data_IF_802966557884
#
_entry.id   IF_802966557884
#
_cell.length_a   1.000
_cell.length_b   1.000
_cell.length_c   1.000
_cell.angle_alpha   90.00
_cell.angle_beta   90.00
_cell.angle_gamma   90.00
#
_symmetry.space_group_name_H-M   'P 1'
#
loop_
_entity.id
_entity.type
_entity.pdbx_description
1 polymer ?
#
# COMPACT_ATOMS: atom_id res chain seq x y z
N UNK A 1 -14.06 -5.13 -19.19
CA UNK A 1 -14.56 -4.22 -18.00
C UNK A 1 -13.11 -4.75 -16.89
N UNK A 2 -13.52 -5.91 -16.52
CA UNK A 2 -12.38 -6.33 -15.28
C UNK A 2 -11.11 -5.36 -15.41
N UNK A 3 -10.22 -5.44 -16.25
CA UNK A 3 -8.94 -4.93 -16.94
C UNK A 3 -9.27 -3.32 -16.06
N UNK A 4 -10.37 -3.01 -16.55
CA UNK A 4 -10.52 -1.25 -16.16
C UNK A 4 -10.86 -0.95 -14.48
N UNK A 5 -11.41 -2.00 -14.31
CA UNK A 5 -12.07 -1.64 -12.42
C UNK A 5 -10.64 -2.46 -11.85
N UNK A 6 -9.64 -3.15 -12.52
CA UNK A 6 -8.41 -3.35 -11.67
C UNK A 6 -7.69 -2.55 -11.39
N UNK A 7 -7.49 -1.83 -13.02
CA UNK A 7 -6.53 -0.45 -12.44
C UNK A 7 -7.16 0.60 -11.78
N UNK A 8 -8.36 0.66 -11.60
CA UNK A 8 -8.72 1.79 -10.76
C UNK A 8 -8.59 1.34 -9.35
N UNK A 9 -9.17 0.54 -9.02
CA UNK A 9 -8.92 -0.43 -7.90
C UNK A 9 -7.67 -0.80 -7.64
N UNK A 10 -6.63 -0.36 -8.27
CA UNK A 10 -4.72 -0.20 -7.99
C UNK A 10 -4.23 1.31 -7.99
N UNK A 11 -5.21 1.91 -8.03
CA UNK A 11 -4.91 3.43 -8.07
C UNK A 11 -5.37 3.83 -6.51
N UNK A 12 -6.73 3.49 -6.33
CA UNK A 12 -7.23 3.66 -5.19
C UNK A 12 -6.40 3.15 -3.49
N UNK A 13 -5.84 2.04 -4.53
CA UNK A 13 -4.64 1.42 -3.36
C UNK A 13 -3.86 2.23 -3.23
N UNK A 14 -3.01 2.61 -4.12
CA UNK A 14 -1.76 3.49 -3.80
C UNK A 14 -1.98 4.79 -3.61
N UNK A 15 -2.97 5.70 -3.71
CA UNK A 15 -3.16 6.47 -2.99
C UNK A 15 -3.66 6.55 -1.26
N UNK A 16 -4.21 5.06 -1.11
CA UNK A 16 -4.43 4.58 0.02
C UNK A 16 -3.17 4.56 1.23
N UNK A 17 -2.54 4.15 0.57
CA UNK A 17 -0.86 3.88 0.86
C UNK A 17 -0.11 5.25 0.82
N UNK A 18 -0.24 6.21 0.08
CA UNK A 18 0.43 7.62 0.40
C UNK A 18 0.16 8.18 1.10
N UNK A 19 -1.25 8.04 1.83
CA UNK A 19 -1.81 8.63 2.79
C UNK A 19 -1.18 8.08 4.54
N UNK A 20 -0.23 6.81 4.03
CA UNK A 20 -0.04 6.14 5.72
C UNK A 20 1.31 5.89 5.32
N UNK A 21 2.06 6.92 4.28
CA UNK A 21 3.78 6.42 3.97
C UNK A 21 4.29 7.21 5.09
N UNK A 22 4.96 5.85 5.72
CA UNK A 22 6.32 6.25 6.77
C UNK A 22 7.72 5.19 6.27
N UNK A 23 8.48 5.72 7.07
CA UNK A 23 9.74 5.02 6.68
C UNK A 23 9.87 3.53 7.76
N UNK A 24 9.75 3.60 8.41
CA UNK A 24 9.56 2.10 9.46
C UNK A 24 8.09 0.89 8.41
N UNK A 25 7.26 1.83 7.85
CA UNK A 25 6.08 0.91 7.28
C UNK A 25 6.60 0.63 5.69
N UNK A 26 7.73 1.24 4.99
CA UNK A 26 8.05 1.21 3.87
C UNK A 26 7.90 -0.29 3.21
N UNK A 27 8.60 -1.34 4.21
CA UNK A 27 8.39 -2.77 3.65
C UNK A 27 7.18 -3.02 3.36
N UNK A 28 6.42 -2.82 4.38
CA UNK A 28 4.94 -3.97 3.84
C UNK A 28 4.46 -3.15 3.34
N UNK A 29 4.16 -1.61 2.80
CA UNK A 29 3.79 -0.75 1.64
C UNK A 29 4.17 -1.42 0.48
N UNK A 30 5.50 -1.70 0.71
CA UNK A 30 6.00 -1.75 -0.77
C UNK A 30 5.31 -3.53 -1.20
N UNK A 31 5.12 -4.22 -0.13
CA UNK A 31 4.85 -5.93 -0.37
C UNK A 31 3.30 -5.60 -0.95
N UNK A 32 2.42 -4.78 -0.11
CA UNK A 32 1.31 -4.75 -0.43
C UNK A 32 0.78 -3.96 -2.11
N UNK A 33 1.79 -3.33 -2.07
CA UNK A 33 1.77 -2.68 -3.75
C UNK A 33 2.22 -3.70 -5.13
N UNK A 34 2.98 -4.68 -3.97
CA UNK A 34 3.54 -5.83 -5.58
C UNK A 34 2.63 -7.09 -5.92
N UNK A 35 1.87 -7.30 -4.81
CA UNK A 35 1.00 -7.86 -5.02
C UNK A 35 -0.60 -8.45 -5.80
N UNK A 36 -0.94 -6.90 -6.77
CA UNK A 36 -1.64 -6.87 -7.76
C UNK A 36 -0.60 -7.06 -9.20
N UNK A 37 0.97 -7.63 -9.11
CA UNK A 37 1.91 -7.62 -10.13
C UNK A 37 1.41 -9.13 -9.85
N UNK A 38 1.24 -9.96 -8.87
CA UNK A 38 1.19 -11.52 -8.86
C UNK A 38 0.04 -11.79 -9.52
N UNK A 39 -1.40 -11.07 -10.34
CA UNK A 39 -2.40 -11.85 -11.05
C UNK A 39 -1.81 -12.09 -12.51
N UNK A 40 -1.85 -13.51 -12.60
CA UNK A 40 -2.21 -14.00 -13.95
C UNK A 40 -2.98 -15.25 -14.61
N UNK A 41 -2.91 -15.57 -16.00
CA UNK A 41 -3.79 -16.44 -16.42
C UNK A 41 -4.82 -15.49 -17.19
N UNK A 42 -5.77 -16.71 -17.59
CA UNK A 42 -6.84 -16.19 -18.78
C UNK A 42 -8.00 -16.59 -17.92
N UNK A 43 -8.98 -16.25 -18.74
CA UNK A 43 -10.56 -16.75 -18.11
C UNK A 43 -10.63 -16.25 -16.36
N UNK A 44 -11.33 -17.86 -16.03
CA UNK A 44 -11.92 -18.12 -14.36
C UNK A 44 -10.54 -18.35 -13.58
N UNK A 45 -9.35 -18.70 -14.64
CA UNK A 45 -7.91 -18.57 -13.54
C UNK A 45 -7.47 -16.93 -13.16
N UNK A 46 -7.85 -16.04 -14.28
CA UNK A 46 -7.99 -14.54 -13.95
C UNK A 46 -8.93 -14.01 -13.18
N UNK A 47 -9.65 -14.58 -12.85
CA UNK A 47 -10.49 -14.07 -12.01
C UNK A 47 -10.57 -14.63 -10.60
N UNK A 48 -10.48 -15.97 -10.78
CA UNK A 48 -9.51 -16.23 -9.09
C UNK A 48 -8.57 -16.05 -9.11
N UNK A 49 -7.37 -15.64 -9.20
CA UNK A 49 -6.42 -15.22 -8.99
C UNK A 49 -6.52 -13.49 -8.90
N UNK A 50 -7.56 -12.88 -9.30
CA UNK A 50 -7.89 -11.25 -8.74
C UNK A 50 -8.45 -11.72 -7.24
N UNK A 51 -9.60 -12.35 -6.71
CA UNK A 51 -10.14 -12.41 -5.93
C UNK A 51 -9.50 -12.72 -4.85
N UNK A 52 -8.36 -13.91 -5.25
CA UNK A 52 -6.93 -14.61 -4.13
C UNK A 52 -5.94 -13.14 -3.69
N UNK A 53 -6.13 -12.53 -4.48
CA UNK A 53 -5.01 -11.23 -4.33
C UNK A 53 -6.20 -9.80 -3.91
N UNK A 54 -6.63 -9.56 -3.91
CA UNK A 54 -8.02 -8.69 -3.24
C UNK A 54 -8.07 -9.15 -2.20
N UNK A 55 -7.91 -10.32 -1.66
CA UNK A 55 -8.16 -10.75 -0.15
C UNK A 55 -7.07 -10.62 0.69
N UNK A 56 -5.70 -11.03 -0.19
CA UNK A 56 -4.34 -10.48 0.29
C UNK A 56 -3.89 -9.33 0.89
N UNK A 57 -4.05 -8.62 -0.38
CA UNK A 57 -4.52 -7.53 0.09
C UNK A 57 -4.91 -6.46 0.96
N UNK A 58 -6.26 -7.14 1.54
CA UNK A 58 -7.06 -6.47 2.55
C UNK A 58 -6.24 -7.12 3.88
N UNK A 59 -6.39 -8.01 3.81
CA UNK A 59 -4.99 -8.88 5.08
C UNK A 59 -3.97 -8.20 4.95
N UNK A 60 -3.00 -7.58 4.40
CA UNK A 60 -1.87 -7.00 4.81
C UNK A 60 -2.05 -5.56 4.96
N UNK A 61 -3.57 -4.93 4.32
CA UNK A 61 -3.70 -3.67 5.06
C UNK A 61 -4.32 -3.54 6.38
N UNK A 62 -4.85 -4.59 6.69
CA UNK A 62 -5.31 -4.79 7.72
C UNK A 62 -4.01 -4.58 8.92
N UNK A 63 -3.39 -5.12 8.50
CA UNK A 63 -2.04 -4.95 9.50
C UNK A 63 -1.59 -4.38 9.39
N UNK A 64 -1.69 -2.93 9.05
CA UNK A 64 -0.99 -1.92 9.06
C UNK A 64 -2.08 -0.84 9.88
N UNK A 65 -2.45 -1.45 10.56
CA UNK A 65 -3.34 -0.47 11.81
C UNK A 65 -2.32 0.09 12.90
N UNK A 66 -2.89 1.73 12.94
CA UNK A 66 -1.75 2.45 13.54
C UNK A 66 -2.18 1.69 15.22
N UNK A 67 -1.04 2.33 15.99
CA UNK A 67 -0.71 2.19 17.36
C UNK A 67 -0.90 3.74 17.62
N UNK A 68 -2.22 4.28 18.74
CA UNK A 68 -2.37 5.85 18.90
C UNK A 68 -0.58 6.92 19.11
N UNK A 69 0.44 6.90 17.94
CA UNK A 69 1.18 7.66 18.30
C UNK A 69 2.49 8.31 17.18
N UNK A 70 1.18 9.39 16.57
CA UNK A 70 1.41 9.74 15.33
C UNK A 70 1.73 11.35 15.76
N UNK A 71 2.62 11.42 16.88
CA UNK A 71 3.49 12.67 17.09
C UNK A 71 4.92 12.29 16.19
N UNK A 72 4.24 12.91 14.73
CA UNK A 72 5.20 13.46 13.76
C UNK A 72 5.97 15.25 14.50
N UNK A 73 6.71 14.58 15.14
CA UNK A 73 8.19 15.75 15.73
C UNK A 73 9.10 15.95 14.67
N UNK A 74 8.65 16.68 13.45
CA UNK A 74 9.80 17.29 12.71
C UNK A 74 10.61 17.65 12.90
N UNK A 75 10.91 17.77 14.01
CA UNK A 75 12.52 18.16 14.91
C UNK A 75 13.73 17.46 13.78
N UNK A 76 13.94 17.57 12.68
CA UNK A 76 15.23 17.36 11.91
C UNK A 76 15.50 18.37 10.76
N UNK A 77 16.16 19.36 11.10
CA UNK A 77 16.83 20.40 10.56
C UNK A 77 16.76 21.52 10.64
N UNK A 78 17.07 22.63 11.71
CA UNK A 78 16.81 24.50 10.95
C UNK A 78 17.75 24.81 12.81
N UNK A 79 18.36 24.52 13.74
CA UNK A 79 18.73 25.30 14.45
C UNK A 79 20.69 25.02 14.39
N UNK A 80 21.58 26.19 14.32
CA UNK A 80 22.53 26.38 14.23
C UNK A 80 24.09 25.79 13.76
N UNK A 81 25.08 26.71 12.65
CA UNK A 81 25.66 27.48 13.50
C UNK A 81 25.35 28.59 12.76
N UNK A 82 25.19 29.49 12.83
CA UNK A 82 26.16 31.06 12.47
C UNK A 82 26.88 31.10 13.91
N UNK A 83 28.27 31.41 13.42
CA UNK A 83 29.08 32.24 14.83
C UNK A 83 30.94 31.88 14.20
#
# INVERSE_FOLDING_TARGET
RAERELIGWYEALIDTMLGKLDAARLADLVAIAKAPMEIRGYGSVKDAAIDKTKAEVARLTALLTPAPSDTHDGSGRRAALGG
#
